data_IF_193254125509
#
_entry.id   IF_193254125509
#
_cell.length_a   1.000
_cell.length_b   1.000
_cell.length_c   1.000
_cell.angle_alpha   90.00
_cell.angle_beta   90.00
_cell.angle_gamma   90.00
#
_symmetry.space_group_name_H-M   'P 1'
#
loop_
_entity.id
_entity.type
_entity.pdbx_description
1 polymer ?
#
# COMPACT_ATOMS: atom_id res chain seq x y z
N UNK A 1 -1.30 10.66 -19.66
CA UNK A 1 -1.42 11.03 -18.49
C UNK A 1 -1.98 9.63 -17.91
N UNK A 2 -0.79 8.64 -17.16
CA UNK A 2 -1.78 7.42 -16.21
C UNK A 2 -1.48 8.18 -14.83
N UNK A 3 -3.00 7.90 -14.39
CA UNK A 3 -3.16 8.24 -12.79
C UNK A 3 -2.84 7.34 -12.39
N UNK A 4 -1.67 7.73 -11.58
CA UNK A 4 -1.22 6.31 -10.06
C UNK A 4 -2.61 6.39 -9.39
N UNK A 5 -2.75 4.58 -9.23
CA UNK A 5 -3.54 4.10 -8.37
C UNK A 5 -3.44 4.74 -7.04
N UNK A 6 -4.75 5.37 -6.50
CA UNK A 6 -4.87 5.66 -4.92
C UNK A 6 -4.55 4.43 -4.31
N UNK A 7 -3.90 4.63 -2.77
CA UNK A 7 -3.77 4.07 -1.76
C UNK A 7 -5.47 2.81 -1.51
N UNK A 8 -6.30 3.16 -1.70
CA UNK A 8 -7.68 2.70 -1.75
C UNK A 8 -7.83 1.69 -2.74
N UNK A 9 -7.46 2.33 -3.64
CA UNK A 9 -7.59 1.32 -4.94
C UNK A 9 -6.53 0.12 -5.31
N UNK A 10 -5.58 0.29 -4.61
CA UNK A 10 -3.84 -0.61 -4.61
C UNK A 10 -4.73 -1.66 -3.63
N UNK A 11 -5.31 -1.17 -2.47
CA UNK A 11 -5.70 -1.98 -1.39
C UNK A 11 -6.82 -3.31 -2.03
N UNK A 12 -8.01 -2.16 -2.48
CA UNK A 12 -8.79 -2.72 -2.65
C UNK A 12 -8.97 -4.31 -4.07
N UNK A 13 -7.81 -4.00 -4.81
CA UNK A 13 -7.61 -4.50 -6.06
C UNK A 13 -5.81 -5.58 -5.09
N UNK A 14 -5.62 -5.77 -4.05
CA UNK A 14 -4.89 -6.53 -3.48
C UNK A 14 -6.09 -7.45 -2.75
N UNK A 15 -7.06 -7.10 -2.35
CA UNK A 15 -8.08 -7.71 -1.48
C UNK A 15 -8.65 -8.53 -2.78
N UNK A 16 -8.95 -8.16 -3.96
CA UNK A 16 -9.57 -8.71 -5.29
C UNK A 16 -8.54 -10.39 -5.50
N UNK A 17 -7.54 -9.80 -5.52
CA UNK A 17 -6.44 -10.76 -5.97
C UNK A 17 -6.44 -12.04 -4.52
N UNK A 18 -6.40 -11.81 -3.36
CA UNK A 18 -6.92 -12.73 -2.24
C UNK A 18 -8.21 -13.49 -2.56
N UNK A 19 -9.11 -13.02 -2.96
CA UNK A 19 -10.33 -13.58 -3.45
C UNK A 19 -10.08 -14.79 -4.09
N UNK A 20 -9.77 -13.97 -5.45
CA UNK A 20 -9.04 -14.94 -6.81
C UNK A 20 -8.39 -16.27 -6.04
N UNK A 21 -7.12 -15.94 -5.67
CA UNK A 21 -6.28 -17.09 -5.06
C UNK A 21 -6.64 -18.28 -4.07
N UNK A 22 -8.59 -17.82 -3.72
CA UNK A 22 -9.26 -18.55 -2.65
C UNK A 22 -10.12 -19.34 -3.62
N UNK A 23 -10.31 -19.78 -4.64
CA UNK A 23 -11.22 -20.24 -5.77
C UNK A 23 -10.72 -21.53 -6.29
N UNK A 24 -11.31 -22.75 -6.09
CA UNK A 24 -10.95 -23.97 -6.31
C UNK A 24 -10.21 -23.87 -7.93
N UNK A 25 -11.14 -22.91 -8.55
CA UNK A 25 -10.77 -23.13 -10.06
C UNK A 25 -9.45 -22.21 -10.58
N UNK A 26 -8.75 -22.36 -9.75
CA UNK A 26 -7.67 -21.09 -10.11
C UNK A 26 -6.02 -22.49 -10.65
N UNK A 27 -5.88 -21.89 -11.40
CA UNK A 27 -4.59 -22.38 -12.44
C UNK A 27 -3.71 -22.33 -11.50
N UNK A 28 -2.58 -23.24 -11.65
CA UNK A 28 -1.38 -22.77 -11.01
C UNK A 28 -0.30 -21.78 -11.76
N UNK A 29 -0.68 -21.59 -12.95
CA UNK A 29 -0.07 -20.60 -13.70
C UNK A 29 -0.54 -19.27 -13.12
N UNK A 30 -1.68 -19.38 -13.11
CA UNK A 30 -2.80 -18.22 -12.52
C UNK A 30 -2.55 -17.98 -11.05
N UNK A 31 -2.14 -18.72 -10.11
CA UNK A 31 -1.82 -18.45 -8.88
C UNK A 31 -0.64 -17.86 -8.86
N UNK A 32 0.07 -18.08 -9.59
CA UNK A 32 1.67 -17.25 -9.57
C UNK A 32 1.75 -16.08 -9.98
N UNK A 33 0.89 -15.71 -11.25
CA UNK A 33 0.52 -14.48 -11.78
C UNK A 33 0.26 -13.62 -10.63
N UNK A 34 -1.09 -14.06 -9.89
CA UNK A 34 -1.68 -13.27 -8.74
C UNK A 34 -1.28 -13.20 -7.32
N UNK A 35 -0.29 -13.89 -7.19
CA UNK A 35 1.19 -14.00 -6.71
C UNK A 35 1.62 -12.67 -6.43
N UNK A 36 2.19 -12.60 -7.95
CA UNK A 36 3.50 -11.89 -8.00
C UNK A 36 2.52 -10.23 -7.73
N UNK A 37 1.66 -10.39 -9.00
CA UNK A 37 0.67 -8.84 -8.12
C UNK A 37 0.53 -9.03 -7.30
N UNK A 38 0.07 -9.61 -6.28
CA UNK A 38 -0.14 -9.24 -4.97
C UNK A 38 1.13 -9.13 -4.01
N UNK A 39 2.46 -9.40 -4.08
CA UNK A 39 3.43 -8.93 -3.47
C UNK A 39 3.78 -7.71 -3.89
N UNK A 40 3.67 -7.27 -5.29
CA UNK A 40 4.26 -5.98 -5.84
C UNK A 40 3.19 -5.15 -5.17
N UNK A 41 1.91 -5.12 -5.27
CA UNK A 41 0.88 -4.62 -4.62
C UNK A 41 1.14 -4.27 -3.18
N UNK A 42 1.27 -5.53 -2.77
CA UNK A 42 1.48 -5.26 -0.93
C UNK A 42 2.93 -4.22 -0.41
N UNK A 43 4.02 -4.64 -1.30
CA UNK A 43 5.32 -3.59 -1.37
C UNK A 43 4.78 -1.80 -1.57
N UNK A 44 4.16 -1.58 -2.76
CA UNK A 44 3.51 -0.50 -3.11
C UNK A 44 2.63 0.01 -1.96
N UNK A 45 1.93 -0.79 -1.47
CA UNK A 45 1.06 0.08 -0.11
C UNK A 45 2.07 0.24 0.81
N UNK A 46 2.90 -0.91 1.62
CA UNK A 46 3.56 -0.16 2.11
C UNK A 46 4.60 0.79 2.13
N UNK A 47 4.96 1.03 0.96
CA UNK A 47 5.64 1.94 0.57
C UNK A 47 5.16 3.87 1.13
N UNK A 48 3.63 4.02 0.52
CA UNK A 48 2.53 4.57 0.49
C UNK A 48 2.35 5.49 1.66
N UNK A 49 2.50 3.88 3.22
CA UNK A 49 2.42 3.91 4.73
C UNK A 49 3.03 4.58 5.27
N UNK A 50 4.37 4.10 4.53
CA UNK A 50 6.29 4.70 5.13
C UNK A 50 6.10 6.07 5.06
N UNK A 51 5.60 6.62 3.11
CA UNK A 51 5.57 7.94 2.71
C UNK A 51 4.96 8.91 3.87
N UNK A 52 3.19 8.60 4.32
CA UNK A 52 2.98 9.03 5.25
C UNK A 52 3.42 9.27 6.50
N UNK A 53 3.62 8.06 7.14
CA UNK A 53 4.15 8.16 8.69
C UNK A 53 5.92 9.25 9.12
N UNK A 54 6.04 9.25 7.31
CA UNK A 54 7.26 10.11 7.85
C UNK A 54 7.10 11.35 7.54
N UNK A 55 5.45 11.73 6.57
CA UNK A 55 5.20 12.48 6.91
C UNK A 55 4.66 13.74 7.93
N UNK A 56 3.56 12.39 8.17
CA UNK A 56 3.07 12.76 10.00
C UNK A 56 4.48 13.13 11.22
N UNK A 57 5.45 12.54 11.08
CA UNK A 57 6.58 12.49 12.43
C UNK A 57 7.47 14.02 12.01
N UNK A 58 7.25 14.50 10.38
CA UNK A 58 8.11 15.91 10.11
C UNK A 58 7.06 16.86 10.79
N UNK A 59 5.59 16.48 10.44
CA UNK A 59 4.27 17.68 11.04
C UNK A 59 4.67 18.36 12.46
N UNK A 60 4.65 16.59 13.27
CA UNK A 60 4.99 16.35 14.81
C UNK A 60 6.15 17.28 15.11
N UNK A 61 7.30 17.03 14.89
CA UNK A 61 8.63 17.97 15.19
C UNK A 61 8.69 19.33 15.11
N UNK A 62 7.91 19.58 13.68
CA UNK A 62 7.60 21.21 13.39
C UNK A 62 6.54 21.89 14.25
N UNK A 63 5.69 21.05 15.59
CA UNK A 63 5.08 21.50 16.11
C UNK A 63 5.53 21.22 17.26
N UNK A 64 6.41 20.89 17.44
CA UNK A 64 7.40 20.81 18.65
C UNK A 64 8.40 22.03 19.28
N UNK A 65 9.30 22.40 17.91
CA UNK A 65 9.79 22.98 17.83
C UNK A 65 9.78 24.52 18.00
N UNK A 66 8.23 24.92 18.49
CA UNK A 66 7.60 26.26 18.51
C UNK A 66 7.53 26.36 19.83
N UNK A 67 7.21 25.58 21.00
CA UNK A 67 7.28 25.22 22.21
C UNK A 67 8.01 25.40 23.18
N UNK A 68 9.54 25.80 22.78
CA UNK A 68 10.67 25.63 23.27
C UNK A 68 11.10 27.30 23.45
N UNK A 69 10.48 27.98 23.25
CA UNK A 69 10.77 29.50 23.64
C UNK A 69 10.52 29.46 25.19
N UNK A 70 10.60 29.54 26.09
CA UNK A 70 10.82 29.67 27.60
C UNK A 70 12.27 29.63 28.20
#
# INVERSE_FOLDING_TARGET
MTKEKTFEEKIKTLEEIVVELDKDDVTLEKSLELYQQGVQLAKDCGLILKNAEMKVEELHHLGEDESSDE
#
